data_IF_697943700124
#
_entry.id   IF_697943700124
#
_cell.length_a   1.000
_cell.length_b   1.000
_cell.length_c   1.000
_cell.angle_alpha   90.00
_cell.angle_beta   90.00
_cell.angle_gamma   90.00
#
_symmetry.space_group_name_H-M   'P 1'
#
loop_
_entity.id
_entity.type
_entity.pdbx_description
1 polymer ?
#
# COMPACT_ATOMS: atom_id res chain seq x y z
N UNK A 1 -11.33 6.84 -11.50
CA UNK A 1 -9.61 6.52 -11.07
C UNK A 1 -9.07 6.36 -12.33
N UNK A 2 -9.28 5.65 -13.67
CA UNK A 2 -8.97 4.86 -14.63
C UNK A 2 -9.07 6.44 -15.54
N UNK A 3 -9.82 7.37 -15.19
CA UNK A 3 -10.10 8.68 -16.15
C UNK A 3 -9.26 9.35 -15.70
N UNK A 4 -8.39 9.21 -14.87
CA UNK A 4 -7.15 10.26 -13.75
C UNK A 4 -6.29 10.25 -14.51
N UNK A 5 -5.80 8.70 -15.07
CA UNK A 5 -4.69 8.42 -15.82
C UNK A 5 -4.42 8.72 -16.70
N UNK A 6 -6.15 8.61 -17.89
CA UNK A 6 -6.19 8.68 -19.25
C UNK A 6 -6.23 10.20 -19.70
N UNK A 7 -6.65 11.31 -18.43
CA UNK A 7 -6.51 12.62 -18.85
C UNK A 7 -4.95 12.70 -18.38
N UNK A 8 -4.12 12.48 -17.72
CA UNK A 8 -2.73 12.81 -17.27
C UNK A 8 -1.83 11.97 -18.52
N UNK A 9 -2.43 11.15 -19.42
CA UNK A 9 -1.56 10.80 -20.87
C UNK A 9 -0.36 10.59 -20.73
N UNK A 10 0.66 11.18 -21.45
CA UNK A 10 2.11 10.80 -21.21
C UNK A 10 2.96 11.69 -19.83
N UNK A 11 2.14 12.40 -18.91
CA UNK A 11 2.56 12.48 -17.69
C UNK A 11 2.44 11.53 -16.42
N UNK A 12 1.73 10.91 -16.68
CA UNK A 12 1.65 9.60 -15.52
C UNK A 12 2.74 8.89 -15.24
N UNK A 13 2.99 8.91 -13.53
CA UNK A 13 4.02 8.26 -13.05
C UNK A 13 4.27 6.75 -13.30
N UNK A 14 5.27 6.12 -13.61
CA UNK A 14 5.75 4.94 -14.16
C UNK A 14 4.79 4.19 -13.09
N UNK A 15 5.06 3.11 -13.18
CA UNK A 15 4.24 1.75 -12.67
C UNK A 15 4.74 1.70 -11.18
N UNK A 16 5.65 1.24 -11.16
CA UNK A 16 6.88 1.50 -9.55
C UNK A 16 6.72 2.70 -9.01
N UNK A 17 6.27 3.66 -9.44
CA UNK A 17 6.21 4.97 -9.04
C UNK A 17 4.75 5.36 -8.38
N UNK A 18 4.05 4.92 -9.07
CA UNK A 18 2.20 4.70 -8.60
C UNK A 18 2.13 3.95 -7.69
N UNK A 19 2.93 2.47 -7.23
CA UNK A 19 2.76 1.50 -6.71
C UNK A 19 3.59 2.38 -5.50
N UNK A 20 4.61 2.69 -5.46
CA UNK A 20 5.08 3.40 -4.19
C UNK A 20 4.09 4.56 -3.49
N UNK A 21 3.60 5.21 -4.20
CA UNK A 21 2.36 6.87 -3.77
C UNK A 21 1.09 5.82 -3.19
N UNK A 22 0.82 4.61 -3.30
CA UNK A 22 0.02 3.74 -2.97
C UNK A 22 0.18 3.41 -1.50
N UNK A 23 1.72 2.63 -1.38
CA UNK A 23 2.32 2.65 -0.35
C UNK A 23 2.68 3.10 1.06
N UNK A 24 3.11 4.54 0.26
CA UNK A 24 3.01 5.97 1.18
C UNK A 24 1.95 6.34 1.67
N UNK A 25 1.34 6.47 0.85
CA UNK A 25 -0.68 6.69 1.15
C UNK A 25 -0.91 5.36 2.31
N UNK A 26 -0.81 4.71 2.47
CA UNK A 26 -1.53 3.07 3.19
C UNK A 26 -0.45 3.56 4.52
N UNK A 27 0.77 4.22 4.58
CA UNK A 27 1.37 4.27 5.52
C UNK A 27 0.75 5.66 6.24
N UNK A 28 0.77 6.68 5.71
CA UNK A 28 0.05 7.51 6.02
C UNK A 28 -1.27 7.91 6.71
N UNK A 29 -2.03 7.00 6.36
CA UNK A 29 -3.75 6.55 6.61
C UNK A 29 -3.49 6.16 8.05
N UNK A 30 -1.99 5.26 7.95
CA UNK A 30 -2.05 4.98 9.32
C UNK A 30 -1.36 5.77 10.29
N UNK A 31 -0.73 6.83 10.32
CA UNK A 31 -0.20 8.16 10.93
C UNK A 31 -1.27 8.92 11.31
N UNK A 32 -2.75 8.79 10.69
CA UNK A 32 -3.64 9.87 10.70
C UNK A 32 -4.16 9.24 12.20
N UNK A 33 -4.15 8.18 12.63
CA UNK A 33 -4.92 7.58 13.73
C UNK A 33 -3.71 8.43 15.24
N UNK A 34 -2.54 8.87 14.91
CA UNK A 34 -1.68 8.81 16.03
C UNK A 34 -2.41 10.11 16.64
N UNK A 35 -3.24 11.05 16.36
CA UNK A 35 -3.89 12.22 17.12
C UNK A 35 -4.99 11.91 17.61
N UNK A 36 -5.06 10.50 17.63
CA UNK A 36 -6.87 10.08 18.58
C UNK A 36 -5.83 8.96 19.66
N UNK A 37 -5.00 8.46 19.31
CA UNK A 37 -4.21 7.16 20.39
C UNK A 37 -3.92 7.97 22.21
N UNK A 38 -3.73 10.07 22.32
CA UNK A 38 -3.92 10.76 23.33
C UNK A 38 -5.49 10.84 24.29
N UNK A 39 -6.25 10.16 23.29
CA UNK A 39 -7.68 10.32 23.86
C UNK A 39 -8.53 9.08 24.59
N UNK A 40 -7.56 8.88 25.73
CA UNK A 40 -7.92 7.70 26.81
C UNK A 40 -9.67 8.27 27.26
N UNK A 41 -10.59 7.48 26.74
CA UNK A 41 -11.89 7.41 27.58
C UNK A 41 -12.93 8.63 26.74
N UNK A 42 -12.65 9.16 25.21
CA UNK A 42 -13.84 9.90 24.91
C UNK A 42 -13.63 8.78 23.31
N UNK A 43 -14.85 8.83 23.35
CA UNK A 43 -15.20 7.95 21.96
C UNK A 43 -14.47 8.51 20.50
N UNK A 44 -13.88 7.85 20.01
CA UNK A 44 -13.53 8.52 18.49
C UNK A 44 -14.08 8.63 17.59
N UNK A 45 -14.57 9.87 16.73
CA UNK A 45 -15.53 10.08 16.00
C UNK A 45 -15.56 9.48 14.66
N UNK A 46 -17.04 8.60 14.51
CA UNK A 46 -16.86 7.17 13.51
C UNK A 46 -16.75 8.22 12.13
N UNK A 47 -17.12 9.42 12.05
CA UNK A 47 -16.75 10.09 10.85
C UNK A 47 -15.32 10.55 10.32
N UNK A 48 -14.64 10.95 11.61
CA UNK A 48 -13.17 10.55 11.37
C UNK A 48 -12.50 9.07 10.70
N UNK A 49 -12.86 7.91 11.62
CA UNK A 49 -12.78 6.63 11.29
C UNK A 49 -12.82 6.45 9.08
N UNK A 50 -13.81 6.68 9.03
CA UNK A 50 -14.63 6.28 8.02
C UNK A 50 -13.90 7.51 6.90
N UNK A 51 -13.31 8.98 7.54
CA UNK A 51 -12.38 9.45 6.38
C UNK A 51 -11.28 9.20 6.64
N UNK A 52 -10.42 8.75 7.36
CA UNK A 52 -9.06 7.39 6.69
C UNK A 52 -9.32 5.70 6.48
N UNK A 53 -10.35 5.52 6.69
CA UNK A 53 -10.81 4.31 5.75
C UNK A 53 -10.99 4.74 4.28
N UNK A 54 -11.55 5.95 4.01
CA UNK A 54 -11.47 6.33 2.50
C UNK A 54 -10.05 6.69 1.74
N UNK A 55 -8.93 7.11 2.91
CA UNK A 55 -7.68 7.43 2.38
C UNK A 55 -7.38 5.48 2.38
N UNK A 56 -7.27 5.14 3.32
CA UNK A 56 -7.16 3.39 2.65
C UNK A 56 -7.44 3.08 1.08
N UNK A 57 -8.72 3.33 1.39
CA UNK A 57 -9.52 2.82 -0.11
C UNK A 57 -8.87 3.71 -1.43
N UNK A 58 -8.77 4.65 -1.08
CA UNK A 58 -7.97 5.73 -2.30
C UNK A 58 -6.29 5.30 -2.81
N UNK A 59 -5.82 4.29 -1.38
CA UNK A 59 -4.16 4.07 -1.51
C UNK A 59 -4.57 2.56 -2.20
N UNK A 60 -5.10 1.86 -1.84
CA UNK A 60 -5.43 1.37 -2.56
C UNK A 60 -5.82 0.95 -3.85
N UNK A 61 -6.67 1.62 -4.43
CA UNK A 61 -6.76 1.92 -6.01
C UNK A 61 -5.87 1.80 -6.65
N UNK A 62 -4.85 2.66 -6.15
CA UNK A 62 -3.03 2.50 -6.65
C UNK A 62 -2.50 1.23 -6.60
N UNK A 63 -2.69 0.58 -5.33
CA UNK A 63 -2.38 -1.10 -5.65
C UNK A 63 -2.55 -2.26 -6.19
N UNK A 64 -4.13 -2.11 -5.58
CA UNK A 64 -5.00 -3.61 -6.82
C UNK A 64 -4.15 -3.39 -7.81
N UNK A 65 -5.28 -2.61 -9.29
CA UNK A 65 -4.74 -2.73 -10.68
C UNK A 65 -3.02 -3.11 -10.94
N UNK A 66 -2.52 -2.54 -10.16
CA UNK A 66 -0.81 -2.23 -10.25
C UNK A 66 -0.57 -3.55 -10.11
N UNK A 67 -0.46 -4.38 -9.05
CA UNK A 67 -0.24 -5.60 -8.48
C UNK A 67 -0.70 -6.75 -9.69
N UNK A 68 -2.11 -7.08 -10.15
CA UNK A 68 -2.17 -7.50 -11.19
C UNK A 68 -1.35 -7.63 -12.46
N UNK A 69 -1.30 -6.53 -12.67
CA UNK A 69 -1.04 -6.03 -14.33
C UNK A 69 0.70 -5.86 -14.24
N UNK A 70 1.21 -5.91 -13.23
CA UNK A 70 2.30 -6.36 -13.27
C UNK A 70 3.27 -7.51 -13.13
N UNK A 71 2.28 -8.54 -12.16
CA UNK A 71 2.43 -9.81 -12.41
C UNK A 71 2.09 -10.32 -13.65
N UNK A 72 0.76 -9.82 -14.62
CA UNK A 72 0.54 -10.79 -15.67
C UNK A 72 2.19 -10.55 -17.04
N UNK A 73 1.90 -9.40 -16.62
CA UNK A 73 3.19 -8.55 -18.27
C UNK A 73 4.88 -9.27 -17.96
N UNK A 74 4.87 -9.46 -16.49
CA UNK A 74 6.32 -9.68 -15.92
C UNK A 74 6.38 -11.41 -16.23
N UNK A 75 5.34 -11.96 -16.01
CA UNK A 75 5.44 -13.18 -16.26
C UNK A 75 5.87 -14.15 -17.52
N UNK A 76 7.31 -15.02 -16.90
CA UNK A 76 7.67 -15.71 -18.68
C UNK A 76 6.36 -16.48 -19.16
N UNK A 77 6.20 -16.69 -20.30
CA UNK A 77 5.25 -17.56 -20.65
C UNK A 77 4.90 -19.01 -20.30
N UNK A 78 5.79 -19.58 -20.00
CA UNK A 78 5.70 -20.66 -19.62
C UNK A 78 5.52 -20.89 -18.10
N UNK A 79 5.61 -19.98 -17.16
CA UNK A 79 5.20 -19.74 -15.37
C UNK A 79 4.26 -18.92 -15.30
N UNK A 80 3.74 -18.58 -16.32
CA UNK A 80 2.34 -17.73 -16.33
C UNK A 80 1.56 -17.86 -14.82
N UNK A 81 1.12 -19.39 -14.81
CA UNK A 81 0.33 -19.58 -13.37
C UNK A 81 0.82 -19.42 -12.50
N UNK A 82 2.15 -19.79 -12.22
CA UNK A 82 3.09 -19.56 -11.09
C UNK A 82 3.37 -18.33 -10.75
N UNK A 83 3.54 -17.33 -11.63
CA UNK A 83 3.57 -15.98 -11.36
C UNK A 83 2.19 -15.40 -10.66
N UNK A 84 0.78 -15.81 -11.25
CA UNK A 84 -0.24 -15.86 -10.41
C UNK A 84 -0.29 -16.69 -9.21
N UNK A 85 0.10 -17.17 -8.83
CA UNK A 85 0.53 -17.88 -7.90
C UNK A 85 1.32 -17.57 -6.61
N UNK A 86 2.11 -16.75 -7.48
CA UNK A 86 2.94 -16.32 -6.27
C UNK A 86 2.66 -14.79 -6.08
N UNK A 87 1.80 -14.06 -6.33
CA UNK A 87 1.05 -13.29 -6.65
C UNK A 87 0.13 -13.27 -5.32
N UNK A 88 -1.01 -14.17 -5.56
CA UNK A 88 -1.93 -14.68 -4.44
C UNK A 88 -1.33 -14.84 -3.05
N UNK A 89 -0.07 -15.64 -3.15
CA UNK A 89 0.48 -15.96 -2.26
C UNK A 89 1.24 -15.07 -1.58
N UNK A 90 1.95 -14.06 -1.94
CA UNK A 90 2.37 -13.04 -1.17
C UNK A 90 1.27 -11.98 -0.71
N UNK A 91 -0.13 -12.10 -1.18
CA UNK A 91 -1.59 -11.60 -0.80
C UNK A 91 -1.27 -12.18 0.62
N UNK A 92 -1.57 -13.56 0.82
CA UNK A 92 -2.15 -14.54 1.54
C UNK A 92 -1.29 -14.09 2.93
N UNK A 93 0.66 -14.13 2.41
CA UNK A 93 1.39 -13.58 3.57
C UNK A 93 1.03 -12.01 3.98
N UNK A 94 0.89 -11.26 3.66
CA UNK A 94 0.33 -10.18 4.09
C UNK A 94 -0.91 -10.00 5.02
N UNK A 95 -1.60 -10.76 4.80
CA UNK A 95 -2.69 -11.13 5.45
C UNK A 95 -2.53 -11.89 6.73
N UNK A 96 -1.76 -12.85 6.69
CA UNK A 96 -1.60 -13.42 7.69
C UNK A 96 -0.70 -12.86 8.78
N UNK A 97 0.23 -11.96 8.25
CA UNK A 97 1.39 -11.17 9.20
C UNK A 97 0.38 -10.10 9.51
N UNK A 98 -0.85 -9.27 9.08
CA UNK A 98 -1.77 -8.93 9.37
C UNK A 98 -2.38 -9.20 10.88
N UNK A 99 -2.73 -10.44 10.71
CA UNK A 99 -3.34 -11.41 12.12
C UNK A 99 -2.33 -11.35 12.81
N UNK A 100 -1.53 -11.75 12.79
CA UNK A 100 -0.73 -11.57 13.84
C UNK A 100 0.03 -10.49 14.43
N UNK A 101 -0.15 -9.41 14.03
CA UNK A 101 0.87 -8.37 14.25
C UNK A 101 -0.84 -7.75 15.13
N UNK A 102 -1.90 -7.45 14.77
CA UNK A 102 -3.43 -7.35 15.42
C UNK A 102 -3.59 -7.95 16.57
N UNK A 103 -2.55 -8.87 16.98
CA UNK A 103 -2.52 -9.66 18.16
C UNK A 103 -2.02 -8.95 19.11
N UNK A 104 -0.37 -7.64 18.97
CA UNK A 104 0.06 -6.47 19.42
C UNK A 104 -0.87 -5.86 19.22
N UNK A 105 -1.87 -5.60 18.82
CA UNK A 105 -2.27 -3.88 19.22
C UNK A 105 -3.28 -4.03 20.96
N UNK A 106 -2.40 -3.30 21.23
CA UNK A 106 -2.81 -2.94 22.91
C UNK A 106 -3.33 -1.13 22.94
N UNK A 107 -4.47 -0.96 23.11
CA UNK A 107 -5.23 0.53 23.66
C UNK A 107 -4.30 1.48 24.45
N UNK A 108 -3.51 0.97 25.71
CA UNK A 108 -2.29 1.51 25.95
C UNK A 108 -1.17 2.50 25.37
N UNK A 109 -1.16 1.34 24.55
CA UNK A 109 0.04 2.11 23.83
C UNK A 109 0.22 2.08 21.94
N UNK A 110 -1.87 2.39 21.37
CA UNK A 110 -1.89 2.62 20.25
C UNK A 110 -0.47 3.62 19.43
N UNK A 111 -0.33 4.42 20.23
CA UNK A 111 0.96 5.48 19.49
C UNK A 111 1.97 4.76 19.03
N UNK A 112 2.08 3.67 19.47
CA UNK A 112 3.54 2.74 19.29
C UNK A 112 3.29 1.88 17.74
N UNK A 113 1.90 1.30 18.04
CA UNK A 113 1.12 0.21 17.32
C UNK A 113 1.18 1.06 16.06
N UNK A 114 0.69 2.47 16.05
CA UNK A 114 0.10 2.74 14.69
C UNK A 114 0.91 3.65 14.12
N UNK A 115 2.05 4.07 14.55
CA UNK A 115 3.15 4.94 14.50
C UNK A 115 4.25 4.21 14.02
N UNK A 116 4.46 2.67 14.94
CA UNK A 116 5.78 1.87 13.34
C UNK A 116 5.01 1.05 12.40
N UNK A 117 4.00 1.01 12.68
CA UNK A 117 3.08 0.13 11.09
C UNK A 117 3.22 1.34 9.92
N UNK A 118 2.79 2.90 10.25
CA UNK A 118 2.94 3.60 9.55
C UNK A 118 3.92 4.14 8.98
N UNK A 119 5.10 4.02 9.88
CA UNK A 119 6.74 4.41 9.31
C UNK A 119 7.52 3.50 8.66
N UNK A 120 7.14 2.30 9.34
CA UNK A 120 7.69 0.85 8.47
C UNK A 120 7.23 0.63 6.94
N UNK A 121 6.06 1.22 6.69
CA UNK A 121 4.95 1.39 5.31
C UNK A 121 5.52 2.45 4.22
N UNK A 122 5.88 3.56 5.13
CA UNK A 122 6.23 4.40 4.23
C UNK A 122 7.79 4.53 4.17
N UNK A 123 8.89 3.83 4.96
CA UNK A 123 9.90 3.51 4.87
C UNK A 123 9.90 2.81 3.53
N UNK A 124 9.02 1.73 3.27
CA UNK A 124 9.20 0.75 2.31
C UNK A 124 8.67 1.59 0.99
N UNK A 125 7.75 2.19 1.51
CA UNK A 125 7.35 2.70 0.04
C UNK A 125 8.42 3.97 -0.45
N UNK A 126 9.26 4.69 0.14
CA UNK A 126 10.21 5.37 -0.09
C UNK A 126 11.54 4.82 -0.62
N UNK A 127 11.99 3.18 0.10
CA UNK A 127 12.99 2.50 -0.70
C UNK A 127 12.24 2.01 -2.17
N UNK A 128 10.93 1.57 -2.60
CA UNK A 128 10.41 1.89 -4.12
C UNK A 128 10.70 2.47 -4.42
N UNK A 129 10.05 3.85 -4.52
CA UNK A 129 10.46 4.88 -5.20
C UNK A 129 11.73 5.41 -5.34
N UNK A 130 12.71 5.38 -4.36
CA UNK A 130 14.02 5.52 -5.04
C UNK A 130 14.69 4.46 -6.04
N UNK A 131 14.16 2.99 -5.85
CA UNK A 131 14.49 2.28 -6.68
C UNK A 131 13.13 2.06 -8.32
N UNK A 132 12.67 3.12 -8.14
CA UNK A 132 11.73 2.99 -9.11
C UNK A 132 12.58 3.32 -10.19
N UNK A 133 13.27 4.20 -10.39
CA UNK A 133 14.11 4.48 -11.87
C UNK A 133 14.99 3.21 -12.81
N UNK A 134 15.02 2.01 -11.70
CA UNK A 134 15.63 0.91 -11.89
C UNK A 134 14.74 0.19 -12.32
N UNK A 135 13.87 -0.31 -11.97
CA UNK A 135 12.67 -0.80 -11.56
C UNK A 135 12.01 -0.63 -13.38
N UNK A 136 11.54 0.57 -13.73
CA UNK A 136 11.32 1.31 -14.89
C UNK A 136 11.96 0.69 -16.08
N UNK A 137 13.45 0.89 -15.64
CA UNK A 137 14.27 0.63 -16.73
C UNK A 137 14.80 -1.20 -17.01
N UNK A 138 14.52 -1.91 -16.44
CA UNK A 138 14.37 -3.11 -16.14
C UNK A 138 12.55 -3.74 -17.18
N UNK A 139 11.44 -3.31 -16.95
CA UNK A 139 10.55 -3.00 -17.49
C UNK A 139 10.32 -2.59 -19.02
N UNK A 140 11.50 -2.06 -19.50
CA UNK A 140 11.67 -1.19 -20.63
C UNK A 140 11.92 -2.76 -21.89
N UNK A 141 10.58 -3.11 -22.49
CA UNK A 141 10.50 -4.17 -22.90
C UNK A 141 9.58 -5.22 -22.81
N UNK A 142 8.31 -5.25 -22.18
CA UNK A 142 7.45 -5.97 -21.92
C UNK A 142 6.00 -5.12 -21.58
#
# INVERSE_FOLDING_TARGET
FALLWTRLGNRAPTTPRKFAYGVIGMGAAFLLFLPMAPTTGRVVPALLVAGIMVVFAVSELLLSPIGLSVTTKLAPEAFRAQMMALFFFSVGLGTAMSGVLAQRYDPAHEFAYFGTLGAVAILVGVVVLLMSPRISRLMEGV
#
